data_IF_064737554022
#
_entry.id   IF_064737554022
#
_cell.length_a   1.000
_cell.length_b   1.000
_cell.length_c   1.000
_cell.angle_alpha   90.00
_cell.angle_beta   90.00
_cell.angle_gamma   90.00
#
_symmetry.space_group_name_H-M   'P 1'
#
loop_
_entity.id
_entity.type
_entity.pdbx_description
1 polymer ?
#
# COMPACT_ATOMS: atom_id res chain seq x y z
N UNK A 1 -52.48 2.88 13.04
CA UNK A 1 -51.60 1.43 13.23
C UNK A 1 -50.73 0.80 12.55
N UNK A 2 -51.12 0.48 10.91
CA UNK A 2 -50.45 -0.23 9.72
C UNK A 2 -49.41 0.51 9.13
N UNK A 3 -49.02 2.28 9.44
CA UNK A 3 -48.68 3.00 8.77
C UNK A 3 -47.21 3.16 9.45
N UNK A 4 -47.45 3.33 11.10
CA UNK A 4 -46.25 2.63 12.07
C UNK A 4 -45.11 1.86 11.97
N UNK A 5 -45.89 0.66 11.49
CA UNK A 5 -45.27 -0.76 11.12
C UNK A 5 -44.48 -0.74 9.95
N UNK A 6 -44.91 -0.44 8.42
CA UNK A 6 -44.18 0.32 7.48
C UNK A 6 -42.76 0.77 7.60
N UNK A 7 -43.27 1.99 8.34
CA UNK A 7 -41.84 3.02 8.73
C UNK A 7 -40.82 2.59 9.60
N UNK A 8 -41.38 1.47 10.71
CA UNK A 8 -40.58 0.61 11.41
C UNK A 8 -39.57 -0.06 10.97
N UNK A 9 -40.71 -1.36 10.24
CA UNK A 9 -39.79 -2.16 9.43
C UNK A 9 -38.93 -1.78 7.86
N UNK A 10 -39.56 -0.63 7.33
CA UNK A 10 -38.41 0.11 6.47
C UNK A 10 -36.77 0.86 6.94
N UNK A 11 -37.25 1.12 8.59
CA UNK A 11 -35.72 1.49 8.90
C UNK A 11 -35.46 0.62 9.45
N UNK A 12 -35.35 -0.54 9.72
CA UNK A 12 -34.70 -1.62 10.55
C UNK A 12 -34.19 -2.38 8.87
N UNK A 13 -34.67 -2.36 8.14
CA UNK A 13 -34.09 -2.96 6.90
C UNK A 13 -33.00 -2.04 5.99
N UNK A 14 -33.58 -0.93 6.04
CA UNK A 14 -32.54 0.09 5.89
C UNK A 14 -31.43 0.52 6.69
N UNK A 15 -31.31 0.11 7.52
CA UNK A 15 -30.20 0.30 9.16
C UNK A 15 -29.17 -1.23 8.69
N UNK A 16 -29.90 -2.61 8.64
CA UNK A 16 -29.64 -3.76 8.21
C UNK A 16 -28.62 -3.20 7.26
N UNK A 17 -29.17 -3.25 5.99
CA UNK A 17 -28.78 -3.10 4.55
C UNK A 17 -27.04 -2.05 4.39
N UNK A 18 -27.23 -0.95 5.49
CA UNK A 18 -26.21 0.03 5.67
C UNK A 18 -25.42 -0.89 6.49
N UNK A 19 -25.66 -1.91 7.70
CA UNK A 19 -24.53 -2.58 8.14
C UNK A 19 -24.08 -3.56 7.21
N UNK A 20 -24.54 -4.33 6.56
CA UNK A 20 -23.79 -4.67 5.94
C UNK A 20 -23.27 -4.53 4.43
N UNK A 21 -23.50 -3.64 3.51
CA UNK A 21 -22.90 -2.87 3.00
C UNK A 21 -21.47 -2.15 3.32
N UNK A 22 -20.99 -1.64 4.68
CA UNK A 22 -19.96 -1.42 5.02
C UNK A 22 -19.17 -2.47 5.62
N UNK A 23 -19.66 -3.91 5.43
CA UNK A 23 -18.55 -4.79 5.66
C UNK A 23 -18.22 -5.22 4.42
N UNK A 24 -18.83 -5.32 3.22
CA UNK A 24 -18.07 -5.16 1.33
C UNK A 24 -17.20 -4.28 0.73
N UNK A 25 -17.17 -3.66 1.73
CA UNK A 25 -16.00 -1.98 1.02
C UNK A 25 -14.85 -2.23 2.20
N UNK A 26 -14.60 -2.66 3.11
CA UNK A 26 -13.34 -3.25 3.89
C UNK A 26 -12.27 -4.00 3.25
N UNK A 27 -11.10 -3.15 2.93
CA UNK A 27 -10.41 -3.95 2.27
C UNK A 27 -9.98 -4.62 3.51
N UNK A 28 -9.92 -6.02 2.90
CA UNK A 28 -9.11 -7.01 4.26
C UNK A 28 -7.74 -6.89 4.19
N UNK A 29 -7.17 -6.72 4.90
CA UNK A 29 -5.40 -6.58 4.78
C UNK A 29 -5.12 -8.18 3.99
N UNK A 30 -4.05 -7.95 3.27
CA UNK A 30 -3.93 -9.42 2.91
C UNK A 30 -3.42 -10.71 3.54
N UNK A 31 -4.56 -10.91 3.94
CA UNK A 31 -3.56 -12.18 4.70
C UNK A 31 -2.47 -12.95 4.26
N UNK A 32 -1.20 -13.00 4.60
CA UNK A 32 -0.22 -13.38 4.25
C UNK A 32 -0.34 -14.80 4.13
N UNK A 33 -0.56 -15.83 3.03
CA UNK A 33 -0.80 -17.15 2.97
C UNK A 33 0.52 -17.79 3.01
N UNK A 34 0.84 -18.25 4.82
CA UNK A 34 1.72 -19.18 4.54
C UNK A 34 1.90 -20.13 4.09
N UNK A 35 1.87 -20.71 2.61
CA UNK A 35 2.18 -21.97 2.65
C UNK A 35 3.87 -22.22 3.20
N UNK A 36 3.95 -23.31 4.09
CA UNK A 36 5.64 -23.60 4.65
C UNK A 36 5.77 -23.88 3.83
N UNK A 37 6.82 -23.28 2.74
CA UNK A 37 8.26 -23.88 2.83
C UNK A 37 8.97 -23.82 4.04
N UNK A 38 9.22 -25.48 4.52
CA UNK A 38 10.09 -25.04 5.03
C UNK A 38 11.57 -25.20 5.15
N UNK A 39 12.13 -24.13 5.33
CA UNK A 39 13.27 -23.19 5.61
C UNK A 39 13.11 -22.29 6.22
N UNK A 40 13.91 -22.40 7.23
CA UNK A 40 13.90 -20.70 8.28
C UNK A 40 12.89 -20.60 9.27
N UNK A 41 12.76 -21.02 10.02
CA UNK A 41 12.32 -20.49 11.58
C UNK A 41 13.59 -19.41 11.97
N UNK A 42 13.21 -18.25 12.78
CA UNK A 42 13.80 -17.40 13.22
C UNK A 42 13.75 -16.10 12.52
N UNK A 43 13.15 -14.93 12.36
CA UNK A 43 13.53 -13.50 12.80
C UNK A 43 13.53 -13.02 14.17
N UNK A 44 13.68 -13.44 14.44
CA UNK A 44 14.47 -12.96 16.23
C UNK A 44 14.39 -11.20 15.55
N UNK A 45 14.12 -9.94 16.40
CA UNK A 45 14.08 -9.17 15.94
C UNK A 45 15.25 -8.66 15.40
N UNK A 46 16.00 -8.34 14.09
CA UNK A 46 17.11 -7.66 13.66
C UNK A 46 17.33 -6.91 13.81
N UNK A 47 17.59 -5.89 14.93
CA UNK A 47 18.05 -4.53 14.44
C UNK A 47 18.21 -4.50 12.52
N UNK A 48 17.54 -3.58 11.86
CA UNK A 48 18.18 -3.80 10.30
C UNK A 48 19.43 -2.83 10.12
N UNK A 49 20.14 -3.57 9.31
CA UNK A 49 21.03 -2.96 8.76
C UNK A 49 20.41 -1.47 8.27
N UNK A 50 21.00 -0.26 7.89
CA UNK A 50 19.85 0.49 6.75
C UNK A 50 20.07 -0.30 5.46
N UNK A 51 18.80 -0.16 5.08
CA UNK A 51 18.66 -0.44 3.85
C UNK A 51 19.35 -0.48 2.87
N UNK A 52 19.78 -0.96 1.61
CA UNK A 52 20.60 -1.24 1.02
C UNK A 52 19.76 -0.98 -0.55
N UNK A 53 21.14 0.03 -1.31
CA UNK A 53 20.33 0.98 -2.62
C UNK A 53 19.98 -0.20 -3.70
N UNK A 54 20.72 -1.82 -3.35
CA UNK A 54 19.99 -2.87 -4.29
C UNK A 54 18.92 -3.26 -3.81
N UNK A 55 18.51 -3.34 -2.65
CA UNK A 55 16.94 -3.84 -1.71
C UNK A 55 16.27 -2.39 -2.25
N UNK A 56 16.46 -1.11 -2.40
CA UNK A 56 15.78 0.03 -2.63
C UNK A 56 15.03 0.05 -4.07
N UNK A 57 16.26 -0.10 -5.29
CA UNK A 57 15.96 -0.61 -6.59
C UNK A 57 15.25 -1.38 -6.64
N UNK A 58 15.05 -2.74 -6.03
CA UNK A 58 14.22 -3.76 -6.18
C UNK A 58 12.77 -3.68 -6.01
N UNK A 59 12.70 -3.20 -4.41
CA UNK A 59 11.43 -2.51 -4.10
C UNK A 59 10.63 -1.80 -5.29
N UNK A 60 11.53 -0.42 -5.47
CA UNK A 60 11.02 0.30 -7.22
C UNK A 60 10.89 -0.55 -8.10
N UNK A 61 11.67 -1.63 -8.38
CA UNK A 61 10.75 -2.41 -9.50
C UNK A 61 9.70 -2.93 -9.51
N UNK A 62 9.60 -3.63 -8.20
CA UNK A 62 8.47 -4.60 -7.92
C UNK A 62 7.11 -3.60 -7.75
N UNK A 63 7.05 -2.42 -7.76
CA UNK A 63 6.65 -1.67 -6.97
C UNK A 63 5.73 -0.64 -8.74
N UNK A 64 6.81 -0.34 -9.70
CA UNK A 64 6.35 0.60 -10.24
C UNK A 64 7.33 0.31 -11.82
N UNK A 65 7.68 -1.42 -11.75
CA UNK A 65 8.25 -1.88 -12.64
C UNK A 65 9.29 -0.87 -13.40
N UNK A 66 9.65 -0.66 -14.20
CA UNK A 66 10.64 0.14 -14.85
C UNK A 66 10.17 1.44 -15.42
N UNK A 67 9.21 1.97 -14.92
CA UNK A 67 8.56 3.30 -15.39
C UNK A 67 9.51 4.35 -14.22
N UNK A 68 10.10 3.98 -13.00
CA UNK A 68 10.89 4.86 -12.29
C UNK A 68 12.03 4.46 -12.02
N UNK A 69 12.96 5.06 -11.69
CA UNK A 69 14.49 4.91 -10.92
C UNK A 69 14.30 5.72 -9.58
N UNK A 70 15.83 5.60 -8.85
CA UNK A 70 15.83 6.20 -8.00
C UNK A 70 16.74 7.39 -8.69
N UNK A 71 16.79 8.40 -8.07
CA UNK A 71 18.08 9.68 -8.54
C UNK A 71 19.29 9.41 -8.07
N UNK A 72 19.86 10.47 -9.17
CA UNK A 72 21.42 9.94 -9.05
C UNK A 72 22.45 10.50 -8.16
N UNK A 73 21.83 11.06 -6.81
CA UNK A 73 22.44 11.78 -5.89
C UNK A 73 22.73 10.62 -4.78
N UNK A 74 23.90 10.65 -4.04
CA UNK A 74 24.26 9.91 -3.26
C UNK A 74 23.59 9.85 -1.98
N UNK A 75 22.71 10.36 -1.94
CA UNK A 75 21.54 10.47 -0.76
C UNK A 75 20.26 10.43 -1.44
N UNK A 76 19.57 9.45 -2.22
CA UNK A 76 18.27 9.66 -2.69
C UNK A 76 17.16 8.69 -2.10
N UNK A 77 17.87 8.48 -0.96
CA UNK A 77 16.30 7.76 -0.48
C UNK A 77 16.74 7.56 1.49
N UNK A 78 15.86 7.41 2.15
CA UNK A 78 16.23 7.28 3.80
C UNK A 78 15.15 6.34 4.17
N UNK A 79 15.65 5.72 5.68
CA UNK A 79 14.52 4.65 6.22
C UNK A 79 14.03 5.06 7.69
N UNK A 80 13.18 5.06 8.28
CA UNK A 80 12.60 5.28 9.25
C UNK A 80 11.19 5.45 9.64
N UNK A 81 10.38 5.25 11.14
CA UNK A 81 9.28 4.81 11.06
C UNK A 81 8.89 6.33 11.40
N UNK A 82 8.37 6.95 9.70
CA UNK A 82 7.54 7.72 9.66
C UNK A 82 6.17 8.23 9.86
N UNK A 83 5.44 6.80 10.52
CA UNK A 83 4.16 6.66 10.82
C UNK A 83 3.77 6.22 12.41
N UNK A 84 4.91 5.97 13.09
CA UNK A 84 5.11 5.49 14.37
C UNK A 84 4.60 4.42 14.56
N UNK A 85 4.02 3.23 13.61
CA UNK A 85 3.84 2.10 13.63
C UNK A 85 4.73 0.58 14.39
N UNK A 86 6.09 1.25 14.70
CA UNK A 86 6.70 0.26 14.98
C UNK A 86 7.87 -0.38 13.61
N UNK A 87 7.36 -0.29 12.46
CA UNK A 87 7.95 -1.09 11.68
C UNK A 87 9.03 0.26 10.49
N UNK A 88 9.94 -0.08 10.36
CA UNK A 88 10.41 0.79 9.51
C UNK A 88 9.87 1.30 7.84
N UNK A 89 9.60 2.28 7.86
CA UNK A 89 9.32 2.94 6.09
C UNK A 89 10.77 3.12 5.60
N UNK A 90 10.31 3.69 4.25
CA UNK A 90 11.33 4.01 2.81
C UNK A 90 10.50 5.01 2.74
N UNK A 91 11.13 6.05 2.38
CA UNK A 91 11.70 7.58 1.38
C UNK A 91 12.09 7.33 0.58
N UNK A 92 12.08 7.97 -0.62
CA UNK A 92 12.76 7.68 -1.91
C UNK A 92 12.27 8.73 -2.45
N UNK A 93 13.27 9.25 -3.50
CA UNK A 93 13.59 10.50 -4.92
C UNK A 93 13.43 9.85 -5.54
N UNK A 94 12.16 9.34 -6.50
CA UNK A 94 12.56 8.90 -7.81
C UNK A 94 12.41 9.73 -9.06
N UNK A 95 12.91 9.35 -10.67
CA UNK A 95 12.56 10.22 -11.15
C UNK A 95 11.65 9.14 -12.46
N UNK A 96 10.75 9.69 -13.33
CA UNK A 96 10.35 9.08 -14.56
C UNK A 96 11.54 8.11 -15.45
N UNK A 97 11.35 7.36 -15.92
CA UNK A 97 12.19 6.60 -17.24
C UNK A 97 11.39 7.34 -18.58
N UNK A 98 12.44 8.01 -19.19
CA UNK A 98 11.66 8.49 -20.59
C UNK A 98 10.95 7.75 -21.59
N UNK A 99 11.43 6.77 -21.45
CA UNK A 99 10.75 5.55 -22.19
C UNK A 99 9.10 5.38 -22.12
N UNK A 100 9.22 5.25 -20.90
CA UNK A 100 7.75 4.31 -19.90
C UNK A 100 7.00 5.89 -19.26
N UNK A 101 7.48 7.11 -20.07
CA UNK A 101 6.51 8.15 -19.78
C UNK A 101 5.08 7.83 -19.39
N UNK A 102 4.53 7.11 -20.79
CA UNK A 102 3.42 6.78 -21.21
C UNK A 102 2.42 5.93 -20.36
N UNK A 103 3.13 5.68 -19.14
CA UNK A 103 2.69 4.27 -18.23
C UNK A 103 3.03 4.95 -16.58
N UNK A 104 3.48 5.89 -16.81
CA UNK A 104 3.61 6.95 -15.59
C UNK A 104 1.87 7.27 -15.28
N UNK A 105 1.12 7.11 -14.20
CA UNK A 105 0.02 6.96 -13.72
C UNK A 105 -0.77 6.59 -14.43
N UNK A 106 -1.06 5.16 -15.46
CA UNK A 106 -1.82 4.35 -16.12
C UNK A 106 -3.08 4.22 -15.10
N UNK A 107 -4.54 4.09 -15.60
CA UNK A 107 -5.41 3.97 -14.73
C UNK A 107 -5.52 2.72 -14.09
N UNK A 108 -4.86 1.71 -14.68
CA UNK A 108 -4.28 0.47 -14.20
C UNK A 108 -3.62 0.23 -13.13
N UNK A 109 -2.64 1.43 -12.75
CA UNK A 109 -1.44 1.14 -11.73
C UNK A 109 -2.25 1.37 -10.59
N UNK A 110 -1.41 0.50 -9.56
CA UNK A 110 -1.80 0.62 -8.30
C UNK A 110 -0.86 1.67 -7.45
N UNK A 111 -0.74 2.56 -8.33
CA UNK A 111 0.04 4.19 -7.74
C UNK A 111 -0.29 5.14 -8.63
N UNK A 112 0.10 6.00 -7.84
CA UNK A 112 0.29 7.66 -8.61
C UNK A 112 0.93 8.42 -8.14
N UNK A 113 2.31 8.79 -8.89
CA UNK A 113 3.40 9.97 -9.04
C UNK A 113 2.67 11.16 -9.68
N UNK A 114 3.17 11.85 -8.27
CA UNK A 114 3.25 13.71 -8.25
C UNK A 114 4.53 14.21 -8.04
N UNK A 115 4.62 15.25 -8.61
CA UNK A 115 5.81 16.18 -8.03
C UNK A 115 5.55 15.82 -7.24
N UNK A 116 6.86 15.93 -6.15
CA UNK A 116 7.15 16.35 -4.53
C UNK A 116 6.28 17.87 -4.19
N UNK A 117 6.46 19.13 -5.32
CA UNK A 117 5.96 20.44 -5.10
C UNK A 117 4.52 20.73 -4.98
N UNK A 118 4.04 19.56 -6.03
CA UNK A 118 2.61 19.79 -5.95
C UNK A 118 1.56 19.71 -4.71
#
# INVERSE_FOLDING_TARGET
MRIFYLVVLGTVVLLWYSINHARLTSEQPVSQQVTANPHHASSEKTISSPATEAEVNAALHRIFADTVRGASHEQWFTTGDFNGDGSTDLAAVVLPNSSDLKMLNDPFANWTIQDATQ
#
